data_IF_300238204175
#
_entry.id   IF_300238204175
#
_cell.length_a   1.000
_cell.length_b   1.000
_cell.length_c   1.000
_cell.angle_alpha   90.00
_cell.angle_beta   90.00
_cell.angle_gamma   90.00
#
_symmetry.space_group_name_H-M   'P 1'
#
loop_
_entity.id
_entity.type
_entity.pdbx_description
1 polymer ?
#
# COMPACT_ATOMS: atom_id res chain seq x y z
N UNK A 1 -37.03 -8.67 51.41
CA UNK A 1 -36.97 -7.71 49.70
C UNK A 1 -35.62 -7.66 49.29
N UNK A 2 -34.89 -8.12 48.62
CA UNK A 2 -34.40 -8.03 47.20
C UNK A 2 -33.23 -7.04 47.16
N UNK A 3 -32.07 -6.71 46.44
CA UNK A 3 -31.54 -7.86 46.03
C UNK A 3 -30.20 -6.89 45.75
N UNK A 4 -28.89 -7.83 46.32
CA UNK A 4 -27.32 -7.28 45.94
C UNK A 4 -27.60 -6.16 44.70
N UNK A 5 -26.24 -5.18 45.33
CA UNK A 5 -25.23 -4.71 44.36
C UNK A 5 -24.39 -5.83 43.43
N UNK A 6 -24.76 -5.72 42.19
CA UNK A 6 -24.08 -5.93 41.24
C UNK A 6 -24.24 -5.20 40.17
N UNK A 7 -23.61 -4.44 39.46
CA UNK A 7 -22.10 -5.11 38.75
C UNK A 7 -21.98 -4.12 37.47
N UNK A 8 -20.37 -4.05 37.49
CA UNK A 8 -20.16 -3.78 35.92
C UNK A 8 -20.25 -2.58 35.50
N UNK A 9 -19.74 -1.56 34.33
CA UNK A 9 -18.47 -1.66 33.34
C UNK A 9 -17.61 -0.24 33.13
N UNK A 10 -17.26 0.15 32.83
CA UNK A 10 -16.52 1.11 31.60
C UNK A 10 -14.88 0.83 31.49
N UNK A 11 -14.60 -0.51 31.21
CA UNK A 11 -13.33 -0.41 30.67
C UNK A 11 -12.90 0.85 29.76
N UNK A 12 -11.94 1.77 29.97
CA UNK A 12 -11.30 2.43 28.93
C UNK A 12 -10.60 1.59 28.29
N UNK A 13 -11.23 1.79 27.00
CA UNK A 13 -10.17 1.02 25.75
C UNK A 13 -8.88 1.75 25.62
N UNK A 14 -7.88 1.06 26.03
CA UNK A 14 -6.54 1.22 25.98
C UNK A 14 -6.61 0.84 24.36
N UNK A 15 -6.92 1.33 23.70
CA UNK A 15 -6.51 1.69 21.93
C UNK A 15 -5.03 0.95 21.94
N UNK A 16 -4.49 0.12 21.33
CA UNK A 16 -3.45 -0.30 21.18
C UNK A 16 -3.09 0.04 19.91
N UNK A 17 -2.56 1.31 20.21
CA UNK A 17 -1.29 2.12 18.58
C UNK A 17 -0.58 0.80 18.31
N UNK A 18 -1.17 -0.02 17.17
CA UNK A 18 -0.43 -0.95 16.83
C UNK A 18 0.07 0.13 15.26
N UNK A 19 1.64 0.80 15.77
CA UNK A 19 2.10 0.95 14.06
C UNK A 19 2.12 0.20 13.30
N UNK A 20 1.69 0.80 11.88
CA UNK A 20 1.56 0.07 10.83
C UNK A 20 3.20 0.30 10.13
N UNK A 21 4.24 -0.38 10.40
CA UNK A 21 5.47 0.18 9.95
C UNK A 21 5.18 -0.79 8.39
N UNK A 22 5.96 0.24 7.23
CA UNK A 22 6.07 -0.88 5.62
C UNK A 22 7.70 -1.62 6.38
N UNK A 23 7.13 -2.90 6.80
CA UNK A 23 8.57 -3.81 6.49
C UNK A 23 9.14 -4.32 5.16
N UNK A 24 10.29 -5.07 5.63
CA UNK A 24 11.06 -5.20 4.38
C UNK A 24 10.42 -6.62 3.49
N UNK A 25 9.47 -6.70 3.89
CA UNK A 25 8.92 -8.28 3.89
C UNK A 25 7.64 -7.61 2.47
N UNK A 26 7.30 -6.69 2.73
CA UNK A 26 6.08 -5.97 1.78
C UNK A 26 6.96 -5.58 0.80
N UNK A 27 8.46 -5.28 1.06
CA UNK A 27 9.16 -4.70 -0.38
C UNK A 27 9.73 -6.12 -0.86
N UNK A 28 9.94 -7.05 -0.26
CA UNK A 28 10.41 -8.49 -1.44
C UNK A 28 8.66 -8.97 -1.90
N UNK A 29 7.72 -8.77 -1.29
CA UNK A 29 6.80 -9.89 -2.31
C UNK A 29 6.27 -8.64 -3.10
N UNK A 30 6.55 -7.05 -3.07
CA UNK A 30 6.31 -6.10 -4.73
C UNK A 30 6.98 -6.87 -5.35
N UNK A 31 8.24 -6.52 -4.93
CA UNK A 31 9.50 -6.85 -6.05
C UNK A 31 9.06 -8.64 -6.86
N UNK A 32 8.60 -9.42 -5.57
CA UNK A 32 8.18 -10.71 -6.59
C UNK A 32 7.00 -11.21 -7.14
N UNK A 33 6.10 -9.73 -7.14
CA UNK A 33 4.41 -9.62 -7.85
C UNK A 33 5.20 -8.97 -8.85
N UNK A 34 5.86 -7.61 -8.89
CA UNK A 34 6.43 -6.98 -10.23
C UNK A 34 7.63 -7.22 -10.49
N UNK A 35 8.63 -8.09 -11.37
CA UNK A 35 9.94 -8.07 -11.42
C UNK A 35 10.46 -7.05 -12.60
N UNK A 36 10.89 -6.05 -11.98
CA UNK A 36 11.64 -4.59 -12.60
C UNK A 36 12.40 -4.95 -13.39
N UNK A 37 12.62 -4.53 -14.79
CA UNK A 37 13.93 -4.56 -15.54
C UNK A 37 14.68 -3.73 -15.13
N UNK A 38 16.10 -4.36 -15.28
CA UNK A 38 17.19 -4.06 -14.60
C UNK A 38 17.42 -2.38 -15.08
N UNK A 39 17.64 -1.64 -14.18
CA UNK A 39 17.96 -0.21 -14.36
C UNK A 39 17.10 0.56 -14.63
N UNK A 40 15.48 -0.05 -14.60
CA UNK A 40 14.68 0.60 -14.39
C UNK A 40 13.76 1.67 -12.89
N UNK A 41 13.23 2.59 -13.76
CA UNK A 41 12.99 3.38 -12.68
C UNK A 41 12.28 2.83 -11.15
N UNK A 42 11.80 1.90 -11.47
CA UNK A 42 10.94 0.72 -10.63
C UNK A 42 12.16 0.06 -9.74
N UNK A 43 13.07 -0.67 -10.30
CA UNK A 43 14.19 -0.70 -9.87
C UNK A 43 15.09 -0.37 -9.15
N UNK A 44 15.49 0.94 -9.55
CA UNK A 44 15.93 2.32 -8.44
C UNK A 44 15.02 2.52 -7.72
N UNK A 45 13.63 2.73 -7.59
CA UNK A 45 12.89 3.47 -6.44
C UNK A 45 12.78 2.36 -5.24
N UNK A 46 13.08 1.69 -5.01
CA UNK A 46 12.44 0.73 -3.92
C UNK A 46 11.57 1.08 -2.95
N UNK A 47 11.72 1.92 -1.97
CA UNK A 47 10.61 2.25 -1.04
C UNK A 47 9.62 3.21 -2.13
N UNK A 48 10.57 4.04 -2.40
CA UNK A 48 9.75 5.04 -3.30
C UNK A 48 9.08 5.00 -4.49
N UNK A 49 8.85 3.49 -4.47
CA UNK A 49 7.55 3.15 -5.20
C UNK A 49 6.13 3.72 -4.81
N UNK A 50 5.90 3.04 -3.64
CA UNK A 50 4.83 3.68 -2.90
C UNK A 50 4.99 4.92 -1.70
N UNK A 51 6.16 5.26 -1.40
CA UNK A 51 6.35 6.47 -0.20
C UNK A 51 6.91 7.46 -0.63
N UNK A 52 6.53 8.70 -0.46
CA UNK A 52 7.51 10.45 -0.70
C UNK A 52 8.66 9.97 0.09
N UNK A 53 8.57 9.64 1.07
CA UNK A 53 9.18 10.28 2.24
C UNK A 53 8.83 9.71 3.77
N UNK A 54 9.78 8.49 4.00
CA UNK A 54 9.37 7.43 5.54
C UNK A 54 8.00 6.92 5.20
N UNK A 55 6.84 7.29 5.86
CA UNK A 55 5.52 6.87 5.65
C UNK A 55 4.73 7.98 5.11
N UNK A 56 4.94 9.16 4.76
CA UNK A 56 4.20 9.42 3.53
C UNK A 56 4.05 8.85 2.26
N UNK A 57 3.14 8.65 1.61
CA UNK A 57 3.00 7.57 0.68
C UNK A 57 2.36 8.38 -0.45
N UNK A 58 2.68 8.36 -1.72
CA UNK A 58 1.93 8.80 -2.81
C UNK A 58 0.69 8.65 -3.57
N UNK A 59 0.50 9.00 -4.74
CA UNK A 59 -0.74 8.66 -4.68
C UNK A 59 -1.15 7.29 -5.48
N UNK A 60 -0.21 6.54 -6.09
CA UNK A 60 -0.17 5.32 -5.91
C UNK A 60 -0.12 4.23 -4.53
N UNK A 61 0.54 4.69 -3.49
CA UNK A 61 0.62 4.02 -1.97
C UNK A 61 -0.82 4.23 -1.53
N UNK A 62 -1.58 5.37 -1.81
CA UNK A 62 -2.90 5.92 -0.91
C UNK A 62 -3.69 4.98 -1.57
N UNK A 63 -3.66 4.64 -2.44
CA UNK A 63 -4.49 3.36 -3.54
C UNK A 63 -4.17 1.54 -2.97
N UNK A 64 -2.94 1.98 -2.83
CA UNK A 64 -2.62 0.53 -2.11
C UNK A 64 -3.48 0.44 -0.74
N UNK A 65 -3.08 1.43 -0.20
CA UNK A 65 -3.57 1.78 1.33
C UNK A 65 -4.97 1.53 1.19
N UNK A 66 -6.13 2.25 0.71
CA UNK A 66 -7.17 2.17 0.37
C UNK A 66 -7.93 0.63 -0.30
N UNK A 67 -6.88 0.10 -0.73
CA UNK A 67 -7.47 -1.60 -1.03
C UNK A 67 -7.00 -2.48 -0.19
N UNK A 68 -6.29 -2.36 1.06
CA UNK A 68 -5.98 -2.91 2.00
C UNK A 68 -6.94 -2.92 2.77
N UNK A 69 -7.22 -1.81 2.99
CA UNK A 69 -8.65 -1.27 3.97
C UNK A 69 -10.04 -1.16 3.40
N UNK A 70 -10.11 -1.68 2.11
CA UNK A 70 -11.00 -2.11 1.63
C UNK A 70 -11.42 -3.79 2.02
N UNK A 71 -10.08 -4.85 2.08
CA UNK A 71 -9.89 -5.85 2.87
C UNK A 71 -9.34 -6.02 4.21
N UNK A 72 -9.82 -5.28 4.55
CA UNK A 72 -9.87 -5.21 6.41
C UNK A 72 -8.39 -5.47 6.71
N UNK A 73 -7.35 -5.61 5.98
CA UNK A 73 -6.09 -6.03 6.36
C UNK A 73 -5.04 -5.21 6.20
N UNK A 74 -3.68 -5.62 7.52
CA UNK A 74 -2.75 -4.95 7.57
C UNK A 74 -1.67 -5.88 6.66
N UNK A 75 -1.74 -6.57 5.97
CA UNK A 75 -1.07 -7.27 5.45
C UNK A 75 -0.85 -6.96 3.84
N UNK A 76 -0.12 -6.40 2.94
CA UNK A 76 0.44 -6.21 1.87
C UNK A 76 0.11 -7.80 1.25
N UNK A 77 -0.28 -8.10 -0.20
CA UNK A 77 -0.61 -9.68 -0.65
C UNK A 77 -0.62 -9.08 -2.40
N UNK A 78 -0.46 -10.23 -2.24
CA UNK A 78 -0.15 -10.15 -4.43
C UNK A 78 -1.61 -10.03 -5.17
N UNK A 79 -2.51 -10.19 -4.15
CA UNK A 79 -4.00 -10.12 -4.52
C UNK A 79 -4.30 -8.70 -4.33
N UNK A 80 -4.07 -7.73 -3.33
CA UNK A 80 -4.58 -6.45 -2.86
C UNK A 80 -3.65 -5.25 -4.27
N UNK A 81 -2.00 -6.08 -4.62
CA UNK A 81 -1.51 -5.18 -5.60
C UNK A 81 -1.95 -5.30 -6.84
N UNK A 82 -2.68 -6.66 -7.06
CA UNK A 82 -3.27 -7.04 -8.46
C UNK A 82 -4.56 -5.90 -8.35
N UNK A 83 -5.38 -5.81 -7.17
CA UNK A 83 -6.69 -5.41 -7.50
C UNK A 83 -6.72 -3.85 -8.33
N UNK A 84 -5.89 -3.37 -8.05
CA UNK A 84 -5.31 -2.25 -8.53
C UNK A 84 -5.01 -1.64 -9.94
N UNK A 85 -4.34 -3.08 -10.48
CA UNK A 85 -3.19 -2.66 -11.91
C UNK A 85 -4.17 -2.00 -12.82
N UNK A 86 -5.61 -1.74 -12.73
CA UNK A 86 -6.60 -1.31 -13.76
C UNK A 86 -6.50 0.35 -13.54
N UNK A 87 -6.09 0.65 -12.16
CA UNK A 87 -6.16 2.31 -11.68
C UNK A 87 -4.99 2.81 -12.38
N UNK A 88 -5.23 4.46 -12.84
CA UNK A 88 -4.23 5.12 -12.94
C UNK A 88 -4.16 6.07 -11.88
N UNK A 89 -3.48 5.89 -11.11
CA UNK A 89 -3.36 6.19 -9.85
C UNK A 89 -2.82 8.00 -9.41
N UNK A 90 -2.01 8.24 -10.73
CA UNK A 90 -1.38 9.67 -10.62
C UNK A 90 -1.91 10.34 -12.38
N UNK A 91 -2.68 9.73 -12.59
CA UNK A 91 -3.89 10.21 -14.11
C UNK A 91 -2.86 10.78 -15.48
N UNK A 92 -1.76 10.05 -15.31
CA UNK A 92 -1.20 10.42 -16.93
C UNK A 92 -1.74 9.50 -18.26
N UNK A 93 -2.53 8.84 -18.41
CA UNK A 93 -3.17 8.02 -19.02
C UNK A 93 -2.85 6.85 -18.97
N UNK A 94 -1.73 6.03 -18.22
CA UNK A 94 -1.49 4.99 -18.11
C UNK A 94 -1.40 4.02 -16.41
N UNK A 95 -2.01 3.00 -16.63
CA UNK A 95 -2.61 1.91 -15.47
C UNK A 95 -1.53 1.75 -15.17
N UNK A 96 -2.16 1.50 -13.56
CA UNK A 96 -0.47 0.94 -12.10
C UNK A 96 0.34 0.13 -13.33
N UNK A 97 -0.49 -1.16 -13.42
CA UNK A 97 -0.16 -2.54 -14.04
C UNK A 97 1.04 -2.66 -15.14
N UNK A 98 0.73 -1.19 -16.24
CA UNK A 98 0.85 -1.13 -17.40
C UNK A 98 2.64 -0.55 -17.27
N UNK A 99 1.75 0.44 -16.31
CA UNK A 99 3.61 1.53 -16.07
C UNK A 99 4.49 0.24 -15.01
N UNK A 100 3.97 -0.15 -13.64
CA UNK A 100 4.62 -1.73 -13.15
C UNK A 100 5.40 -2.81 -14.30
N UNK A 101 4.84 -3.15 -15.15
CA UNK A 101 5.37 -3.94 -16.01
C UNK A 101 6.11 -3.19 -16.97
N UNK A 102 6.13 -2.02 -17.39
CA UNK A 102 7.53 -0.99 -17.82
C UNK A 102 8.42 -0.64 -17.18
N UNK A 103 8.59 -0.65 -16.02
CA UNK A 103 9.20 -0.64 -14.86
C UNK A 103 9.54 0.92 -14.66
N UNK A 104 8.19 1.45 -15.17
CA UNK A 104 7.92 2.75 -14.24
C UNK A 104 7.06 2.94 -13.18
N UNK A 105 7.00 4.30 -12.15
CA UNK A 105 6.53 4.29 -11.07
C UNK A 105 4.76 5.14 -11.31
N UNK A 106 3.82 4.33 -10.64
CA UNK A 106 2.62 4.84 -10.60
C UNK A 106 1.93 5.71 -10.01
N UNK A 107 3.35 6.57 -9.54
CA UNK A 107 2.92 7.72 -8.68
C UNK A 107 3.17 8.79 -8.77
N UNK A 108 4.06 8.82 -10.44
CA UNK A 108 4.86 9.68 -11.05
C UNK A 108 4.52 9.89 -12.19
N UNK A 109 4.31 11.36 -12.82
CA UNK A 109 3.21 11.38 -14.28
C UNK A 109 4.32 11.71 -14.91
N UNK A 110 5.84 11.98 -14.17
CA UNK A 110 6.69 12.23 -15.32
C UNK A 110 7.28 10.34 -15.59
N UNK A 111 6.77 9.73 -15.09
CA UNK A 111 7.68 7.73 -15.22
C UNK A 111 6.51 7.30 -15.97
N UNK A 112 6.65 7.55 -17.51
CA UNK A 112 5.96 6.70 -17.89
C UNK A 112 6.41 5.90 -19.40
N UNK A 113 6.16 5.01 -19.58
CA UNK A 113 6.69 4.13 -21.00
C UNK A 113 7.15 4.68 -22.04
N UNK A 114 8.09 4.69 -22.56
CA UNK A 114 7.95 5.26 -23.88
C UNK A 114 7.52 5.14 -24.65
N UNK A 115 6.71 5.96 -25.66
CA UNK A 115 6.21 5.74 -26.69
C UNK A 115 6.54 5.24 -28.25
#
# INVERSE_FOLDING_TARGET
>A
MNRVRMLVSTLLALGLMVSALATPKMQVLFNKTYPAPKDSALAKAKCMACHVKGKELNVYGKDVQKAMQEKKTKDLTAEILKSIENVDSDKDGVSNGNELKAGTLPGDPKSKPAS
#
